data_IF_653353039761
#
_entry.id   IF_653353039761
#
_cell.length_a   1.000
_cell.length_b   1.000
_cell.length_c   1.000
_cell.angle_alpha   90.00
_cell.angle_beta   90.00
_cell.angle_gamma   90.00
#
_symmetry.space_group_name_H-M   'P 1'
#
loop_
_entity.id
_entity.type
_entity.pdbx_description
1 polymer ?
#
# COMPACT_ATOMS: atom_id res chain seq x y z
N UNK A 1 -28.87 -18.04 -16.51
CA UNK A 1 -28.44 -16.49 -16.18
C UNK A 1 -27.16 -16.32 -16.08
N UNK A 2 -26.32 -17.08 -15.25
CA UNK A 2 -25.08 -17.65 -14.83
C UNK A 2 -24.73 -17.71 -16.39
N UNK A 3 -24.81 -19.40 -16.94
CA UNK A 3 -24.26 -19.54 -18.38
C UNK A 3 -24.13 -18.67 -19.68
N UNK A 4 -24.83 -17.45 -19.62
CA UNK A 4 -25.64 -16.61 -20.51
C UNK A 4 -24.54 -15.67 -20.39
N UNK A 5 -23.73 -15.06 -19.70
CA UNK A 5 -23.21 -14.38 -18.48
C UNK A 5 -21.73 -14.91 -18.60
N UNK A 6 -21.17 -15.55 -18.43
CA UNK A 6 -20.14 -16.66 -18.84
C UNK A 6 -19.60 -16.99 -20.28
N UNK A 7 -18.15 -16.48 -19.98
CA UNK A 7 -17.45 -16.57 -21.52
C UNK A 7 -16.37 -17.32 -21.00
N UNK A 8 -16.47 -17.74 -22.63
CA UNK A 8 -15.27 -18.91 -23.39
C UNK A 8 -14.40 -18.91 -22.57
N UNK A 9 -13.59 -20.20 -22.48
CA UNK A 9 -11.99 -20.03 -21.39
C UNK A 9 -10.88 -18.77 -22.75
N UNK A 10 -10.92 -18.97 -23.50
CA UNK A 10 -10.17 -18.52 -24.80
C UNK A 10 -10.93 -17.33 -24.65
N UNK A 11 -11.91 -16.68 -24.76
CA UNK A 11 -12.18 -15.68 -25.12
C UNK A 11 -11.80 -14.39 -23.87
N UNK A 12 -11.70 -13.09 -24.45
CA UNK A 12 -11.72 -12.10 -23.76
C UNK A 12 -12.84 -11.55 -23.08
N UNK A 13 -13.21 -11.63 -21.85
CA UNK A 13 -14.98 -11.14 -20.81
C UNK A 13 -15.01 -9.51 -22.23
N UNK A 14 -16.57 -9.50 -22.28
CA UNK A 14 -16.73 -8.33 -22.90
C UNK A 14 -17.28 -7.68 -21.16
N UNK A 15 -16.38 -6.08 -21.21
CA UNK A 15 -16.65 -5.40 -19.64
C UNK A 15 -18.04 -5.12 -19.15
N UNK A 16 -19.19 -5.28 -20.33
CA UNK A 16 -20.57 -5.00 -19.91
C UNK A 16 -20.86 -6.59 -19.51
N UNK A 17 -20.84 -7.34 -20.02
CA UNK A 17 -21.34 -8.79 -19.71
C UNK A 17 -20.55 -9.60 -18.38
N UNK A 18 -19.45 -8.57 -17.83
CA UNK A 18 -18.70 -8.71 -16.62
C UNK A 18 -19.45 -8.38 -15.60
N UNK A 19 -19.74 -6.89 -15.70
CA UNK A 19 -20.71 -5.96 -14.81
C UNK A 19 -22.08 -6.54 -14.63
N UNK A 20 -22.64 -7.07 -15.91
CA UNK A 20 -23.61 -7.58 -15.77
C UNK A 20 -23.69 -8.65 -15.21
N UNK A 21 -22.57 -9.49 -14.76
CA UNK A 21 -22.43 -10.57 -13.74
C UNK A 21 -22.34 -10.81 -12.85
N UNK A 22 -21.72 -9.14 -12.35
CA UNK A 22 -21.47 -8.68 -10.98
C UNK A 22 -22.70 -8.29 -10.47
N UNK A 23 -23.40 -7.41 -10.98
CA UNK A 23 -24.73 -6.75 -10.39
C UNK A 23 -25.65 -8.51 -10.27
N UNK A 24 -25.81 -9.08 -10.95
CA UNK A 24 -26.36 -10.74 -11.05
C UNK A 24 -25.94 -11.34 -9.45
N UNK A 25 -24.59 -11.02 -9.21
CA UNK A 25 -24.07 -11.82 -8.19
C UNK A 25 -24.28 -11.39 -6.96
N UNK A 26 -24.26 -10.10 -6.95
CA UNK A 26 -25.10 -8.91 -5.65
C UNK A 26 -25.78 -8.75 -5.38
N UNK A 27 -27.01 -8.89 -6.24
CA UNK A 27 -28.43 -9.24 -6.47
C UNK A 27 -28.81 -10.65 -6.08
N UNK A 28 -27.55 -11.30 -5.58
CA UNK A 28 -28.42 -12.55 -4.99
C UNK A 28 -27.64 -12.55 -3.28
N UNK A 29 -27.12 -11.72 -2.58
CA UNK A 29 -26.82 -11.24 -1.45
C UNK A 29 -27.97 -11.59 -0.31
N UNK A 30 -28.56 -10.65 -0.45
CA UNK A 30 -29.96 -10.80 0.08
C UNK A 30 -30.56 -12.07 0.33
N UNK A 31 -31.24 -12.87 -1.10
CA UNK A 31 -31.36 -14.42 -1.12
C UNK A 31 -30.51 -14.97 0.01
N UNK A 32 -28.97 -15.06 -0.35
CA UNK A 32 -28.43 -16.01 0.25
C UNK A 32 -28.04 -15.54 2.03
N UNK A 33 -28.43 -14.63 2.46
CA UNK A 33 -28.62 -14.14 3.41
C UNK A 33 -29.74 -14.88 4.48
N UNK A 34 -29.22 -15.03 5.52
CA UNK A 34 -30.44 -16.27 6.40
C UNK A 34 -32.16 -15.04 6.56
N UNK A 35 -31.57 -13.29 6.39
CA UNK A 35 -32.98 -12.59 7.14
C UNK A 35 -34.19 -12.92 6.06
N UNK A 36 -33.99 -13.50 5.09
CA UNK A 36 -35.10 -13.74 3.43
C UNK A 36 -35.23 -15.12 3.78
N UNK A 37 -35.58 -16.09 5.08
CA UNK A 37 -35.97 -17.91 4.64
C UNK A 37 -36.87 -18.01 3.82
N UNK A 38 -37.82 -17.26 3.05
CA UNK A 38 -38.85 -17.61 2.62
C UNK A 38 -38.92 -18.21 1.60
N UNK A 39 -37.86 -17.87 0.48
CA UNK A 39 -37.53 -17.66 -0.73
C UNK A 39 -36.72 -19.33 -1.57
N UNK A 40 -35.56 -19.42 -0.68
CA UNK A 40 -35.13 -20.61 -1.17
C UNK A 40 -34.91 -21.99 -0.08
N UNK A 41 -34.82 -22.65 -0.78
CA UNK A 41 -34.23 -24.01 0.47
C UNK A 41 -32.38 -23.80 0.28
N UNK A 42 -32.06 -24.52 1.65
CA UNK A 42 -31.02 -24.38 2.04
C UNK A 42 -29.87 -25.47 0.79
N UNK A 43 -30.90 -26.60 0.05
CA UNK A 43 -30.32 -26.97 -0.67
C UNK A 43 -29.80 -26.33 -2.63
N UNK A 44 -30.84 -25.22 -2.44
CA UNK A 44 -30.50 -24.20 -3.49
C UNK A 44 -29.41 -23.10 -3.13
N UNK A 45 -29.83 -22.88 -1.86
CA UNK A 45 -28.32 -21.96 -1.42
C UNK A 45 -27.11 -22.55 -1.76
N UNK A 46 -26.88 -23.78 -1.16
CA UNK A 46 -25.41 -24.56 -1.39
C UNK A 46 -25.37 -24.63 -2.90
N UNK A 47 -25.84 -24.79 -3.71
CA UNK A 47 -25.75 -25.27 -5.17
C UNK A 47 -25.19 -23.85 -5.96
N UNK A 48 -26.05 -22.45 -5.70
CA UNK A 48 -25.67 -20.95 -5.67
C UNK A 48 -24.56 -20.58 -5.56
N UNK A 49 -24.19 -21.11 -4.50
CA UNK A 49 -22.57 -20.39 -3.31
C UNK A 49 -21.58 -21.52 -4.42
N UNK A 50 -22.03 -22.81 -4.71
CA UNK A 50 -21.02 -23.65 -5.46
C UNK A 50 -20.59 -23.10 -6.51
N UNK A 51 -21.91 -22.63 -7.33
CA UNK A 51 -21.83 -22.06 -8.39
C UNK A 51 -21.29 -20.73 -8.80
N UNK A 52 -21.27 -19.72 -7.16
CA UNK A 52 -20.83 -18.29 -7.56
C UNK A 52 -18.52 -19.03 -7.18
N UNK A 53 -18.78 -19.83 -5.74
CA UNK A 53 -17.52 -20.17 -5.94
C UNK A 53 -16.46 -20.92 -7.49
N UNK A 54 -17.63 -21.95 -8.37
CA UNK A 54 -16.95 -22.19 -9.69
C UNK A 54 -16.79 -21.10 -10.46
N UNK A 55 -17.18 -19.45 -10.76
CA UNK A 55 -16.71 -18.31 -11.23
C UNK A 55 -15.55 -18.27 -11.15
N UNK A 56 -14.76 -18.31 -9.72
CA UNK A 56 -13.79 -17.52 -9.24
C UNK A 56 -12.30 -18.19 -10.00
N UNK A 57 -12.89 -20.11 -10.30
CA UNK A 57 -11.62 -20.71 -10.33
C UNK A 57 -11.94 -21.32 -11.52
N UNK A 58 -13.13 -21.43 -12.09
CA UNK A 58 -13.19 -21.94 -13.80
C UNK A 58 -13.00 -20.47 -14.70
N UNK A 59 -13.25 -19.18 -14.42
CA UNK A 59 -12.95 -17.92 -15.21
C UNK A 59 -12.34 -17.22 -14.73
N UNK A 60 -12.25 -16.27 -13.64
CA UNK A 60 -11.49 -15.51 -12.83
C UNK A 60 -10.17 -15.62 -13.18
N UNK A 61 -9.65 -17.12 -12.27
CA UNK A 61 -8.05 -16.88 -12.13
C UNK A 61 -7.87 -17.44 -13.71
N UNK A 62 -8.14 -18.24 -14.33
CA UNK A 62 -7.38 -18.48 -15.35
C UNK A 62 -7.47 -17.28 -16.49
N UNK A 63 -8.20 -16.53 -16.31
CA UNK A 63 -8.45 -14.68 -17.35
C UNK A 63 -7.37 -14.39 -16.33
N UNK A 64 -7.27 -13.82 -15.51
CA UNK A 64 -6.30 -13.57 -14.27
C UNK A 64 -4.49 -13.68 -14.06
N UNK A 65 -4.35 -15.16 -15.10
CA UNK A 65 -3.33 -15.45 -15.52
C UNK A 65 -2.76 -15.44 -16.65
N UNK A 66 -3.65 -15.42 -17.74
CA UNK A 66 -3.81 -15.17 -19.15
C UNK A 66 -3.07 -13.00 -18.91
N UNK A 67 -4.16 -12.50 -18.28
CA UNK A 67 -3.63 -11.17 -18.27
C UNK A 67 -1.92 -11.13 -17.70
N UNK A 68 -1.51 -11.94 -17.11
CA UNK A 68 -0.68 -12.11 -16.30
C UNK A 68 0.67 -11.76 -17.30
N UNK A 69 0.53 -11.90 -18.73
CA UNK A 69 1.35 -12.16 -19.59
C UNK A 69 1.18 -11.30 -20.60
N UNK A 70 0.19 -10.31 -20.98
CA UNK A 70 -0.36 -9.20 -21.36
C UNK A 70 0.43 -7.93 -21.16
N UNK A 71 0.17 -7.37 -22.27
CA UNK A 71 1.26 -6.24 -22.30
C UNK A 71 0.22 -4.89 -21.18
N UNK A 72 0.62 -3.83 -20.32
CA UNK A 72 -0.01 -3.19 -18.97
C UNK A 72 -1.21 -2.13 -19.87
N UNK A 73 -1.58 -2.38 -21.03
CA UNK A 73 -2.42 -1.56 -21.82
C UNK A 73 -4.07 -0.83 -21.37
N UNK A 74 -4.53 0.05 -21.73
CA UNK A 74 -5.68 0.35 -21.51
C UNK A 74 -6.88 -0.66 -20.91
N UNK A 75 -6.68 -1.34 -22.05
CA UNK A 75 -7.78 -2.57 -22.19
C UNK A 75 -7.68 -4.10 -21.50
N UNK A 76 -6.42 -3.87 -20.86
CA UNK A 76 -6.02 -4.83 -19.88
C UNK A 76 -6.49 -4.23 -18.05
N UNK A 77 -6.31 -3.24 -18.49
CA UNK A 77 -6.27 -2.73 -17.24
C UNK A 77 -8.09 -2.52 -16.64
N UNK A 78 -8.64 -2.23 -17.77
CA UNK A 78 -10.45 -2.58 -17.76
C UNK A 78 -10.59 -3.53 -17.28
N UNK A 79 -10.03 -4.56 -18.20
CA UNK A 79 -10.37 -6.31 -18.09
C UNK A 79 -10.39 -6.06 -16.57
N UNK A 80 -9.43 -6.36 -16.09
CA UNK A 80 -8.44 -6.66 -14.91
C UNK A 80 -9.53 -6.25 -13.45
N UNK A 81 -10.07 -4.54 -14.10
CA UNK A 81 -10.51 -3.75 -13.39
C UNK A 81 -12.11 -4.76 -12.78
N UNK A 82 -12.31 -4.93 -14.19
CA UNK A 82 -14.75 -5.61 -14.34
C UNK A 82 -13.77 -6.96 -13.28
N UNK A 83 -12.77 -7.84 -13.94
CA UNK A 83 -12.67 -9.11 -13.28
C UNK A 83 -12.99 -9.06 -11.80
N UNK A 84 -11.68 -8.37 -10.59
CA UNK A 84 -11.50 -8.16 -9.82
C UNK A 84 -12.92 -7.49 -8.83
N UNK A 85 -13.86 -6.43 -9.78
CA UNK A 85 -14.98 -6.07 -9.27
C UNK A 85 -15.89 -7.68 -9.02
N UNK A 86 -15.58 -8.41 -10.39
CA UNK A 86 -16.24 -9.92 -10.10
C UNK A 86 -15.74 -10.83 -9.06
N UNK A 87 -14.51 -10.79 -8.98
CA UNK A 87 -14.00 -11.30 -7.74
C UNK A 87 -14.79 -10.85 -6.64
N UNK A 88 -14.61 -9.87 -6.03
CA UNK A 88 -14.91 -8.88 -5.38
C UNK A 88 -16.52 -9.77 -4.46
N UNK A 89 -17.17 -9.44 -5.72
CA UNK A 89 -18.98 -9.62 -5.35
C UNK A 89 -18.80 -11.43 -5.15
N UNK A 90 -18.29 -12.30 -5.98
CA UNK A 90 -18.52 -13.73 -5.76
C UNK A 90 -18.04 -13.78 -4.47
N UNK A 91 -16.41 -13.37 -4.09
CA UNK A 91 -16.18 -13.82 -2.53
C UNK A 91 -16.93 -13.35 -0.74
N UNK A 92 -17.62 -12.21 -1.92
CA UNK A 92 -18.30 -11.88 -0.53
C UNK A 92 -19.71 -12.58 -0.43
N UNK A 93 -20.15 -13.47 -0.94
CA UNK A 93 -21.03 -14.83 -0.82
C UNK A 93 -20.73 -16.13 -0.88
N UNK A 94 -19.57 -15.84 -0.49
CA UNK A 94 -18.55 -17.27 -0.52
C UNK A 94 -18.21 -17.74 1.19
N UNK A 95 -18.20 -18.24 1.83
CA UNK A 95 -17.68 -18.90 3.06
C UNK A 95 -16.42 -18.54 3.25
N UNK A 96 -16.18 -18.44 5.23
CA UNK A 96 -14.75 -17.57 5.17
C UNK A 96 -13.55 -18.37 4.34
N UNK A 97 -14.03 -20.05 4.75
CA UNK A 97 -12.57 -20.75 3.90
C UNK A 97 -12.37 -20.84 2.53
N UNK A 98 -13.19 -20.66 2.10
CA UNK A 98 -13.57 -19.79 0.56
C UNK A 98 -12.61 -18.82 -0.27
N UNK A 99 -13.04 -17.66 0.65
CA UNK A 99 -12.49 -16.19 0.98
C UNK A 99 -10.71 -16.26 1.45
N UNK A 100 -10.64 -17.29 2.71
CA UNK A 100 -9.09 -17.33 3.15
C UNK A 100 -8.74 -18.17 1.76
N UNK A 101 -8.89 -18.82 1.00
CA UNK A 101 -8.13 -19.56 0.02
C UNK A 101 -8.15 -18.78 -1.01
N UNK A 102 -9.27 -17.89 -1.29
CA UNK A 102 -8.80 -16.74 -2.42
C UNK A 102 -7.97 -16.21 -2.25
N UNK A 103 -7.63 -15.80 -1.14
CA UNK A 103 -6.44 -14.77 -0.93
C UNK A 103 -5.46 -15.62 -0.62
N UNK A 104 -5.22 -16.66 -0.19
CA UNK A 104 -3.52 -16.88 -0.35
C UNK A 104 -3.55 -17.76 -1.77
N UNK A 105 -4.41 -18.19 -2.46
CA UNK A 105 -4.18 -18.02 -3.79
C UNK A 105 -3.24 -17.21 -4.75
N UNK A 106 -3.94 -15.95 -4.46
CA UNK A 106 -3.21 -14.51 -4.80
C UNK A 106 -2.01 -14.29 -4.34
N UNK A 107 -2.11 -14.42 -2.97
CA UNK A 107 -0.88 -14.12 -2.12
C UNK A 107 0.75 -14.58 -2.41
N UNK A 108 0.30 -16.38 -3.10
CA UNK A 108 1.68 -16.87 -3.57
C UNK A 108 2.04 -16.27 -4.54
N UNK A 109 1.81 -15.42 -5.67
CA UNK A 109 2.35 -14.60 -5.98
C UNK A 109 3.35 -13.68 -5.58
N UNK A 110 3.69 -13.14 -4.45
CA UNK A 110 3.72 -12.29 -3.66
C UNK A 110 4.99 -13.16 -3.58
N UNK A 111 4.90 -14.55 -2.88
CA UNK A 111 5.92 -15.40 -2.24
C UNK A 111 6.92 -15.74 -3.48
N UNK A 112 8.07 -15.69 -3.72
CA UNK A 112 9.31 -15.61 -4.65
C UNK A 112 9.43 -17.39 -4.47
N UNK A 113 8.66 -18.25 -5.45
CA UNK A 113 8.61 -19.47 -5.34
C UNK A 113 8.79 -19.67 -7.11
N UNK A 114 9.91 -20.22 -7.74
CA UNK A 114 9.98 -20.96 -9.13
C UNK A 114 9.16 -21.81 -9.58
N UNK A 115 7.89 -21.88 -8.99
CA UNK A 115 7.32 -23.13 -9.95
C UNK A 115 5.98 -22.41 -10.76
N UNK A 116 6.51 -22.70 -12.07
CA UNK A 116 5.88 -22.80 -13.44
C UNK A 116 4.46 -23.25 -13.40
N UNK A 117 3.45 -21.93 -13.88
CA UNK A 117 2.09 -22.42 -14.85
C UNK A 117 1.06 -21.59 -14.26
N UNK A 118 0.51 -21.44 -14.60
CA UNK A 118 -0.98 -20.77 -13.64
C UNK A 118 -1.39 -19.82 -12.90
N UNK A 119 0.24 -19.06 -12.52
CA UNK A 119 0.39 -18.22 -11.58
C UNK A 119 -0.60 -16.87 -12.36
N UNK A 120 -0.56 -16.33 -11.47
CA UNK A 120 -1.38 -14.77 -11.44
C UNK A 120 0.27 -13.84 -11.37
N UNK A 121 0.72 -12.74 -12.19
CA UNK A 121 1.46 -11.65 -11.79
C UNK A 121 1.23 -11.04 -10.64
N UNK A 122 2.34 -10.27 -10.42
CA UNK A 122 2.47 -9.51 -9.02
C UNK A 122 1.79 -8.10 -9.21
N UNK A 123 1.45 -7.69 -10.26
CA UNK A 123 1.04 -6.83 -11.08
C UNK A 123 -0.28 -6.57 -11.09
N UNK A 124 -0.93 -8.10 -11.37
CA UNK A 124 -2.59 -8.28 -11.11
C UNK A 124 -2.79 -9.04 -9.97
N UNK A 125 -1.94 -9.53 -9.16
CA UNK A 125 -2.45 -9.74 -7.90
C UNK A 125 -2.46 -8.79 -7.05
N UNK A 126 -1.76 -7.52 -7.22
CA UNK A 126 -1.77 -6.58 -6.38
C UNK A 126 -3.52 -5.96 -6.51
N UNK A 127 -3.80 -5.91 -7.53
CA UNK A 127 -5.49 -5.26 -7.90
C UNK A 127 -6.20 -6.41 -7.34
N UNK A 128 -6.16 -7.37 -7.20
CA UNK A 128 -7.49 -8.58 -7.03
C UNK A 128 -6.98 -8.59 -5.41
N UNK A 129 -5.55 -8.20 -4.57
CA UNK A 129 -5.75 -8.18 -3.25
C UNK A 129 -6.27 -6.80 -2.82
N UNK A 130 -6.00 -5.95 -3.71
CA UNK A 130 -6.64 -4.47 -3.04
C UNK A 130 -8.48 -4.35 -2.86
N UNK A 131 -8.80 -5.68 -4.05
CA UNK A 131 -10.33 -5.32 -3.75
C UNK A 131 -11.10 -6.39 -2.70
N UNK A 132 -9.78 -7.08 -2.31
CA UNK A 132 -10.56 -8.20 -1.51
C UNK A 132 -9.65 -7.89 0.47
N UNK A 133 -9.58 -6.37 0.46
CA UNK A 133 -8.95 -5.56 1.28
C UNK A 133 -10.49 -5.25 2.65
N UNK A 134 -11.84 -5.79 2.36
CA UNK A 134 -12.45 -5.95 3.59
C UNK A 134 -12.33 -6.75 4.06
N UNK A 135 -12.18 -8.23 3.50
CA UNK A 135 -12.09 -9.92 4.20
C UNK A 135 -10.80 -9.76 5.02
N UNK A 136 -9.22 -9.40 3.95
CA UNK A 136 -8.10 -9.45 4.34
C UNK A 136 -8.12 -8.62 6.25
N UNK A 137 -8.66 -7.88 5.92
CA UNK A 137 -8.68 -6.37 7.35
C UNK A 137 -9.45 -7.13 8.33
N UNK A 138 -10.33 -8.24 7.95
CA UNK A 138 -11.11 -8.87 9.02
C UNK A 138 -10.50 -10.26 9.63
N UNK A 139 -9.04 -10.80 9.18
CA UNK A 139 -8.87 -11.90 9.65
C UNK A 139 -7.36 -11.44 9.68
N UNK A 140 -6.85 -11.07 11.28
CA UNK A 140 -5.19 -11.00 11.25
C UNK A 140 -4.03 -11.83 11.28
N UNK A 141 -4.33 -12.78 10.98
CA UNK A 141 -3.39 -13.86 9.95
C UNK A 141 -3.20 -12.80 8.95
N UNK A 142 -3.93 -13.25 8.22
CA UNK A 142 -3.83 -12.91 6.51
C UNK A 142 -3.37 -11.53 6.40
N UNK A 143 -3.77 -10.95 7.38
CA UNK A 143 -3.50 -9.33 7.34
C UNK A 143 -1.70 -8.83 7.14
N UNK A 144 -1.65 -9.62 8.73
CA UNK A 144 -0.16 -9.57 8.86
C UNK A 144 0.70 -10.56 7.88
N UNK A 145 0.41 -11.81 7.00
CA UNK A 145 0.52 -12.83 6.24
C UNK A 145 1.28 -11.74 4.80
N UNK A 146 -0.38 -11.21 4.52
CA UNK A 146 0.04 -10.35 3.57
C UNK A 146 0.98 -8.82 3.50
N UNK A 147 1.29 -8.45 4.62
CA UNK A 147 1.86 -7.41 4.68
C UNK A 147 3.45 -8.05 4.50
N UNK A 148 3.43 -8.64 5.11
CA UNK A 148 4.94 -9.36 5.12
C UNK A 148 5.61 -9.49 3.73
N UNK A 149 4.69 -10.33 3.02
CA UNK A 149 4.98 -11.00 1.53
C UNK A 149 5.05 -9.27 0.40
N UNK A 150 3.87 -8.46 1.23
CA UNK A 150 3.82 -7.25 0.68
C UNK A 150 5.28 -6.89 0.17
N UNK A 151 5.82 -6.04 1.99
CA UNK A 151 7.43 -5.54 2.26
C UNK A 151 8.26 -6.32 1.14
N UNK A 152 8.40 -7.99 1.90
CA UNK A 152 9.33 -8.45 0.91
C UNK A 152 9.05 -8.37 -0.15
N UNK A 153 8.40 -8.11 -1.09
CA UNK A 153 8.65 -8.50 -2.78
C UNK A 153 8.60 -6.77 -2.89
N UNK A 154 8.54 -5.68 -1.83
CA UNK A 154 8.98 -4.76 -2.59
C UNK A 154 10.08 -4.16 -2.38
N UNK A 155 10.97 -5.00 -1.30
CA UNK A 155 12.08 -4.59 -0.88
C UNK A 155 12.77 -5.59 -1.86
N UNK A 156 12.46 -6.74 -2.62
CA UNK A 156 13.48 -7.41 -4.13
C UNK A 156 12.82 -6.71 -5.10
N UNK A 157 11.82 -6.54 -5.53
CA UNK A 157 11.62 -5.93 -6.78
C UNK A 157 12.50 -5.10 -7.52
N UNK A 158 12.69 -4.54 -8.88
CA UNK A 158 13.69 -4.22 -9.38
C UNK A 158 12.46 -2.81 -10.19
N UNK A 159 11.70 -3.21 -10.22
CA UNK A 159 10.63 -2.71 -10.85
C UNK A 159 9.75 -1.14 -10.00
N UNK A 160 10.45 -0.27 -10.28
CA UNK A 160 10.13 0.83 -9.32
C UNK A 160 8.12 1.46 -9.33
N UNK A 161 8.07 1.60 -10.43
CA UNK A 161 6.21 1.75 -10.93
C UNK A 161 5.19 0.69 -10.01
N UNK A 162 5.67 -0.38 -10.21
CA UNK A 162 5.43 -1.46 -9.57
C UNK A 162 5.41 -1.94 -7.88
N UNK A 163 6.56 -1.07 -7.51
CA UNK A 163 6.67 -1.00 -5.60
C UNK A 163 5.87 0.02 -5.33
N UNK A 164 6.09 0.95 -6.35
CA UNK A 164 4.56 1.82 -5.54
C UNK A 164 3.48 1.85 -6.13
N UNK A 165 3.05 1.20 -6.70
CA UNK A 165 1.40 0.46 -7.12
C UNK A 165 1.24 -0.58 -5.81
N UNK A 166 2.14 -1.43 -5.03
CA UNK A 166 2.07 -2.31 -4.05
C UNK A 166 2.31 -1.69 -2.67
N UNK A 167 2.45 -0.33 -3.10
CA UNK A 167 2.63 0.29 -1.56
C UNK A 167 1.55 1.80 -1.50
N UNK A 168 1.34 1.82 -2.22
CA UNK A 168 -0.08 2.42 -2.17
C UNK A 168 -1.51 1.39 -2.64
N UNK A 169 -1.34 0.19 -3.17
CA UNK A 169 -2.36 -0.06 -3.29
C UNK A 169 -2.70 -1.20 -2.06
N UNK A 170 -1.48 -1.44 -1.83
CA UNK A 170 -1.69 -2.65 -0.41
C UNK A 170 -1.14 -1.99 0.70
N UNK A 171 -0.08 -1.58 1.16
CA UNK A 171 0.38 -0.93 2.45
C UNK A 171 -0.40 -0.14 3.11
N UNK A 172 -1.02 1.10 2.09
CA UNK A 172 -1.32 2.33 2.33
C UNK A 172 -2.70 1.41 2.51
N UNK A 173 -3.30 0.83 1.77
CA UNK A 173 -4.81 0.19 2.34
C UNK A 173 -5.43 -0.52 3.27
N UNK A 174 -4.17 -1.02 3.70
CA UNK A 174 -4.17 -1.86 5.03
C UNK A 174 -4.14 -1.13 6.15
N UNK A 175 -3.30 0.23 6.33
CA UNK A 175 -3.22 1.00 7.51
C UNK A 175 -4.52 1.71 7.40
N UNK A 176 -5.36 1.89 6.33
CA UNK A 176 -6.61 2.79 6.46
C UNK A 176 -7.49 1.28 6.66
N UNK A 177 -7.28 0.47 6.21
CA UNK A 177 -8.74 -0.55 7.06
C UNK A 177 -8.06 -0.30 8.89
N UNK A 178 -7.08 -0.60 8.68
CA UNK A 178 -6.73 -1.14 10.23
C UNK A 178 -6.69 0.10 11.35
N UNK A 179 -7.21 1.62 10.70
CA UNK A 179 -7.14 2.37 11.76
C UNK A 179 -8.54 2.59 12.20
N UNK A 180 -9.44 1.89 12.27
CA UNK A 180 -10.55 1.79 12.90
C UNK A 180 -10.43 1.03 14.29
N UNK A 181 -9.50 -0.29 13.96
CA UNK A 181 -9.08 -1.03 15.11
C UNK A 181 -7.62 -0.13 15.71
N UNK A 182 -7.73 0.15 17.40
CA UNK A 182 -6.83 1.19 17.62
C UNK A 182 -5.22 0.55 18.30
N UNK A 183 -5.77 -1.09 18.60
CA UNK A 183 -4.60 -1.65 19.31
C UNK A 183 -3.70 -2.92 17.82
N UNK A 184 -4.63 -3.12 16.58
CA UNK A 184 -4.23 -3.82 15.88
C UNK A 184 -3.48 -2.76 14.23
N UNK A 185 -3.93 -1.36 14.64
CA UNK A 185 -3.56 -0.54 14.01
C UNK A 185 -2.09 -0.19 14.13
N UNK A 186 -1.96 -0.27 15.65
CA UNK A 186 -0.09 0.53 16.56
C UNK A 186 0.38 -0.89 15.82
N UNK A 187 0.58 -2.16 15.81
CA UNK A 187 0.82 -3.50 16.10
C UNK A 187 1.29 -3.70 13.99
N UNK A 188 0.61 -3.26 13.11
CA UNK A 188 0.97 -3.05 11.92
C UNK A 188 1.89 -2.01 11.42
N UNK A 189 1.71 -0.62 11.60
CA UNK A 189 2.13 0.32 11.43
C UNK A 189 3.38 0.32 12.28
N UNK A 190 4.06 0.10 13.05
CA UNK A 190 5.06 -0.14 14.25
C UNK A 190 5.94 -1.37 12.76
N UNK A 191 5.34 -2.55 13.14
CA UNK A 191 5.91 -3.77 12.12
C UNK A 191 6.24 -3.05 10.54
N UNK A 192 5.74 -1.80 10.15
CA UNK A 192 5.66 -1.59 8.95
C UNK A 192 7.73 -0.44 9.14
N UNK A 193 7.37 0.42 9.86
CA UNK A 193 8.43 1.30 10.68
C UNK A 193 9.47 0.58 11.01
N UNK A 194 9.47 -0.70 11.44
CA UNK A 194 10.57 -1.66 11.88
C UNK A 194 11.52 -2.47 10.70
N UNK A 195 10.23 -2.83 9.59
CA UNK A 195 10.87 -3.59 8.15
C UNK A 195 11.59 -2.75 7.70
N UNK A 196 10.92 -1.13 7.20
CA UNK A 196 11.42 0.02 6.37
C UNK A 196 12.50 0.55 7.27
N UNK A 197 12.75 0.00 8.09
CA UNK A 197 14.39 1.19 8.84
C UNK A 197 14.91 -0.46 8.72
N UNK A 198 14.34 -1.59 8.40
CA UNK A 198 15.97 -2.84 8.17
C UNK A 198 16.50 -2.90 6.37
N UNK A 199 15.83 -2.02 5.70
CA UNK A 199 16.53 -1.61 4.67
C UNK A 199 17.69 -0.89 4.27
N UNK A 200 18.69 -1.60 3.56
CA UNK A 200 19.45 -0.84 3.00
C UNK A 200 19.46 -0.01 1.75
N UNK A 201 18.32 0.47 1.01
CA UNK A 201 18.35 0.85 0.00
C UNK A 201 17.34 2.20 0.38
N UNK A 202 18.45 3.03 0.50
CA UNK A 202 17.90 4.53 0.52
C UNK A 202 16.63 4.92 -0.16
N UNK A 203 16.52 4.75 -1.59
CA UNK A 203 15.43 5.27 -2.31
C UNK A 203 14.14 5.01 -1.90
N UNK A 204 14.56 3.33 -2.04
CA UNK A 204 12.86 2.45 -1.80
C UNK A 204 12.48 2.95 -0.73
N UNK A 205 13.35 2.85 0.73
CA UNK A 205 12.77 3.26 1.61
C UNK A 205 12.08 4.78 1.72
N UNK A 206 13.09 6.05 1.60
CA UNK A 206 12.62 6.99 1.15
C UNK A 206 11.40 7.18 0.56
N UNK A 207 10.91 6.44 -0.61
CA UNK A 207 9.55 6.40 -1.42
C UNK A 207 8.68 5.88 -0.23
N UNK A 208 8.94 4.84 0.20
CA UNK A 208 7.55 3.95 1.30
C UNK A 208 7.65 5.13 2.33
N UNK A 209 8.83 5.59 3.01
CA UNK A 209 8.38 6.37 3.93
C UNK A 209 7.35 7.87 3.81
N UNK A 210 7.41 8.00 2.22
CA UNK A 210 7.16 9.32 1.69
C UNK A 210 5.40 9.39 1.47
N UNK A 211 5.19 8.41 0.98
CA UNK A 211 4.03 7.81 0.76
C UNK A 211 2.87 7.17 2.22
N UNK A 212 3.69 6.82 3.08
CA UNK A 212 2.98 5.76 4.22
C UNK A 212 3.10 7.61 5.41
N UNK A 213 3.60 8.48 5.15
CA UNK A 213 3.59 9.75 6.00
C UNK A 213 3.04 10.25 6.85
N UNK A 214 1.66 10.11 6.62
CA UNK A 214 0.25 10.91 6.94
C UNK A 214 0.04 9.85 8.25
N UNK A 215 0.55 8.52 8.32
CA UNK A 215 -0.01 7.53 9.39
C UNK A 215 1.45 7.51 10.17
N UNK A 216 2.60 7.60 9.87
CA UNK A 216 3.87 8.09 10.50
C UNK A 216 3.77 8.92 11.23
N UNK A 217 3.64 10.23 10.69
CA UNK A 217 4.17 11.37 11.32
C UNK A 217 2.17 12.34 11.62
N UNK A 218 1.79 11.63 12.66
CA UNK A 218 0.52 11.71 13.42
C UNK A 218 0.81 11.95 14.45
N UNK A 219 -0.33 13.05 15.36
CA UNK A 219 0.14 13.30 16.91
C UNK A 219 -0.29 11.88 17.34
N UNK A 220 0.69 11.31 18.30
CA UNK A 220 0.84 10.46 19.01
C UNK A 220 0.93 8.97 18.65
N UNK A 221 1.65 9.46 17.07
CA UNK A 221 1.40 7.81 16.25
C UNK A 221 2.19 7.25 17.27
N UNK A 222 2.04 5.74 16.96
CA UNK A 222 2.42 4.95 18.08
C UNK A 222 4.09 4.11 17.17
N UNK A 223 4.21 4.27 16.27
CA UNK A 223 5.50 4.22 15.64
C UNK A 223 6.04 5.67 14.65
N UNK A 224 6.55 6.45 15.72
CA UNK A 224 6.95 7.63 15.44
C UNK A 224 8.33 7.57 15.12
N UNK A 225 8.61 7.79 13.32
CA UNK A 225 9.75 7.75 13.00
C UNK A 225 11.30 8.57 13.69
N UNK A 226 10.63 9.48 14.34
CA UNK A 226 11.67 10.74 14.50
C UNK A 226 12.42 9.85 16.25
N UNK A 227 11.47 8.87 16.48
CA UNK A 227 12.62 7.95 17.13
C UNK A 227 13.28 6.86 16.94
N UNK A 228 13.73 6.54 15.70
CA UNK A 228 14.35 5.81 15.25
C UNK A 228 15.59 6.52 14.34
N UNK A 229 16.95 5.84 15.08
CA UNK A 229 18.15 6.41 14.66
C UNK A 229 18.48 6.03 12.89
N UNK A 230 17.44 4.59 12.82
CA UNK A 230 18.00 4.45 11.48
C UNK A 230 17.37 5.35 10.53
N UNK A 231 15.62 5.49 10.28
CA UNK A 231 14.73 6.78 9.70
C UNK A 231 15.80 7.83 9.39
N UNK A 232 16.24 8.32 10.43
CA UNK A 232 17.01 9.97 10.53
C UNK A 232 18.27 9.32 9.23
N UNK A 233 19.04 8.30 9.53
CA UNK A 233 20.41 8.10 8.58
C UNK A 233 19.64 7.69 7.01
N UNK A 234 18.18 7.27 6.87
CA UNK A 234 17.36 7.83 5.32
C UNK A 234 17.59 8.56 4.88
N UNK A 235 17.17 9.25 5.85
CA UNK A 235 16.41 11.20 5.37
C UNK A 235 18.17 11.45 4.63
N UNK A 236 19.07 11.90 5.74
CA UNK A 236 20.31 12.05 5.61
C UNK A 236 21.16 11.93 4.43
N UNK A 237 20.97 10.59 4.07
CA UNK A 237 21.50 9.69 2.99
C UNK A 237 20.80 10.54 1.68
N UNK A 238 19.34 10.53 1.76
CA UNK A 238 18.55 10.79 0.64
C UNK A 238 18.74 12.53 0.42
N UNK A 239 19.41 13.49 1.47
CA UNK A 239 19.40 14.76 1.04
C UNK A 239 20.55 15.46 0.36
N UNK A 240 21.77 14.10 0.30
CA UNK A 240 22.65 14.14 -0.22
C UNK A 240 22.56 13.34 -1.72
N UNK A 241 21.53 12.79 -1.71
CA UNK A 241 21.59 11.59 -2.85
C UNK A 241 21.60 12.37 -3.83
N UNK A 242 22.19 11.42 -5.22
CA UNK A 242 22.35 12.48 -6.87
C UNK A 242 21.39 12.55 -7.39
N UNK A 243 20.41 11.33 -6.91
CA UNK A 243 19.11 11.72 -7.48
C UNK A 243 17.91 13.02 -6.67
N UNK A 244 17.62 13.35 -7.79
CA UNK A 244 16.67 14.89 -7.58
C UNK A 244 15.21 14.38 -6.07
N UNK A 245 14.72 13.16 -6.83
CA UNK A 245 13.71 12.44 -6.44
C UNK A 245 14.03 11.99 -4.85
N UNK A 246 15.00 11.59 -5.34
CA UNK A 246 15.01 11.29 -3.27
C UNK A 246 15.55 12.25 -2.46
N UNK A 247 16.28 13.36 -2.56
CA UNK A 247 16.44 14.06 -2.30
C UNK A 247 15.38 15.16 -1.60
N UNK A 248 14.38 15.30 -2.79
CA UNK A 248 12.99 15.97 -2.45
C UNK A 248 12.16 15.31 -1.47
N UNK A 249 12.01 13.91 -1.60
CA UNK A 249 11.50 12.72 -0.11
C UNK A 249 11.92 13.13 0.61
N UNK A 250 13.47 12.82 1.04
CA UNK A 250 13.91 13.45 2.10
C UNK A 250 13.49 14.69 2.76
N UNK A 251 13.82 15.56 2.03
CA UNK A 251 13.69 17.47 2.27
C UNK A 251 12.10 17.35 3.25
N UNK A 252 11.16 16.65 2.41
CA UNK A 252 9.64 16.27 2.07
C UNK A 252 9.65 16.31 4.22
N UNK A 253 10.12 14.91 4.04
CA UNK A 253 10.10 13.90 5.50
C UNK A 253 10.78 14.72 6.94
N UNK A 254 11.68 15.54 6.32
CA UNK A 254 12.39 16.55 7.14
C UNK A 254 11.29 17.45 7.64
N UNK A 255 10.90 18.44 6.64
CA UNK A 255 9.77 19.66 6.65
C UNK A 255 8.43 18.55 7.81
N UNK A 256 8.20 17.70 7.04
CA UNK A 256 7.02 17.23 8.09
C UNK A 256 7.79 16.69 9.20
N UNK A 257 8.23 16.53 9.90
CA UNK A 257 9.01 16.15 10.89
C UNK A 257 9.31 17.20 11.97
N UNK A 258 9.75 18.20 11.42
CA UNK A 258 9.95 20.05 12.10
C UNK A 258 8.63 20.32 12.18
N UNK A 259 7.95 20.35 11.86
CA UNK A 259 6.11 21.05 11.63
C UNK A 259 5.70 20.12 12.59
N UNK A 260 5.81 18.57 12.70
CA UNK A 260 4.76 18.00 13.86
C UNK A 260 5.84 18.23 15.26
N UNK A 261 7.08 18.59 15.13
CA UNK A 261 7.93 18.48 16.64
C UNK A 261 7.92 19.50 17.04
N UNK A 262 7.44 20.81 16.56
CA UNK A 262 6.45 22.37 16.90
C UNK A 262 5.56 21.73 17.50
N UNK A 263 4.64 21.27 16.64
CA UNK A 263 3.00 21.11 17.10
C UNK A 263 2.25 20.12 18.69
N UNK A 264 3.55 19.30 18.49
CA UNK A 264 3.98 18.28 19.36
C UNK A 264 4.52 18.66 21.10
N UNK A 265 5.47 19.76 21.06
CA UNK A 265 6.66 20.34 22.09
C UNK A 265 7.29 19.04 22.10
N UNK A 266 7.62 18.37 21.29
CA UNK A 266 8.46 16.97 20.78
C UNK A 266 9.84 17.37 21.88
N UNK A 267 10.15 16.10 22.51
CA UNK A 267 11.17 16.37 23.14
C UNK A 267 12.39 15.25 22.78
N UNK A 268 13.23 15.69 22.38
CA UNK A 268 14.44 14.67 21.72
C UNK A 268 15.37 14.04 22.77
N UNK A 269 15.72 14.46 23.84
CA UNK A 269 16.39 14.51 25.22
C UNK A 269 16.54 12.63 25.24
N UNK A 270 15.36 11.93 24.60
CA UNK A 270 15.42 10.04 24.89
C UNK A 270 16.79 9.17 23.78
N UNK A 271 17.26 9.52 23.15
CA UNK A 271 17.99 8.97 21.88
C UNK A 271 19.81 9.18 22.64
N UNK A 272 20.13 7.85 23.22
CA UNK A 272 21.67 7.57 23.75
C UNK A 272 22.35 7.91 23.01
N UNK A 273 22.40 8.12 21.43
CA UNK A 273 23.82 8.98 20.83
C UNK A 273 23.84 9.95 20.56
N UNK A 274 24.54 11.30 20.67
CA UNK A 274 24.23 12.78 20.67
C UNK A 274 25.07 12.91 19.23
N UNK A 275 25.89 11.58 18.75
CA UNK A 275 27.07 12.19 17.60
C UNK A 275 26.35 11.64 16.15
N UNK A 276 25.42 11.37 16.00
CA UNK A 276 24.40 10.58 14.41
C UNK A 276 23.63 11.19 14.41
N UNK A 277 22.61 12.05 15.12
CA UNK A 277 21.48 12.85 14.52
C UNK A 277 21.57 13.96 14.22
N UNK A 278 21.15 13.66 13.03
CA UNK A 278 20.89 15.55 12.07
C UNK A 278 19.70 16.00 12.62
N UNK A 279 18.61 15.74 13.40
CA UNK A 279 17.46 16.04 13.61
C UNK A 279 17.84 16.27 15.47
N UNK A 280 17.48 17.83 15.89
CA UNK A 280 16.71 17.51 17.37
C UNK A 280 15.99 19.00 17.78
N UNK A 281 14.83 18.48 18.09
CA UNK A 281 14.16 19.34 18.56
C UNK A 281 14.22 19.47 20.16
N UNK A 282 14.17 21.14 20.72
CA UNK A 282 14.13 20.98 22.20
C UNK A 282 12.80 22.45 22.34
N UNK A 283 11.80 21.91 22.89
CA UNK A 283 10.53 22.96 23.07
C UNK A 283 11.06 23.98 23.39
N UNK A 284 11.92 24.53 24.69
CA UNK A 284 12.35 25.70 24.95
C UNK A 284 13.27 26.43 24.05
N UNK A 285 13.72 25.90 22.92
CA UNK A 285 14.32 26.05 21.54
C UNK A 285 13.27 26.47 20.00
N UNK A 286 12.13 26.21 20.80
CA UNK A 286 11.09 26.06 19.36
C UNK A 286 11.30 27.05 18.38
N UNK A 287 11.21 28.05 18.66
CA UNK A 287 11.17 29.51 17.53
C UNK A 287 12.82 29.73 17.01
N UNK A 288 13.69 29.56 17.72
CA UNK A 288 15.17 29.51 17.15
C UNK A 288 15.22 27.82 16.08
N UNK A 289 15.02 26.64 16.81
CA UNK A 289 15.43 26.02 15.74
C UNK A 289 14.12 25.94 14.40
N UNK A 290 12.98 26.34 14.77
CA UNK A 290 11.84 26.44 13.43
C UNK A 290 13.04 27.23 12.32
N UNK A 291 13.35 28.81 12.96
CA UNK A 291 13.73 29.75 12.31
C UNK A 291 15.11 28.68 11.30
N UNK A 292 16.05 28.45 12.45
CA UNK A 292 16.46 27.67 11.48
C UNK A 292 16.12 26.20 10.28
N UNK A 293 15.07 25.58 10.50
CA UNK A 293 14.24 24.72 9.56
C UNK A 293 13.66 25.16 8.49
N UNK A 294 13.71 26.36 8.44
CA UNK A 294 13.24 27.13 7.61
C UNK A 294 13.92 27.63 6.41
N UNK A 295 14.81 28.28 7.08
CA UNK A 295 16.23 28.42 5.99
C UNK A 295 17.09 27.21 5.95
N UNK A 296 17.33 26.17 6.55
CA UNK A 296 17.90 25.02 5.75
C UNK A 296 17.16 24.62 4.27
N UNK A 297 15.64 24.60 4.89
CA UNK A 297 14.55 24.34 4.08
C UNK A 297 15.01 25.04 2.63
N UNK A 298 14.68 25.81 3.07
CA UNK A 298 15.03 27.21 1.73
C UNK A 298 16.28 26.75 1.01
N UNK A 299 16.93 26.90 1.56
CA UNK A 299 18.37 26.79 0.88
C UNK A 299 18.45 25.32 0.12
N UNK A 300 17.94 24.62 0.53
CA UNK A 300 18.37 23.03 -0.57
C UNK A 300 16.90 23.26 -0.91
N UNK A 301 15.77 23.78 -1.16
CA UNK A 301 14.66 24.07 -2.21
C UNK A 301 15.53 24.78 -2.74
N UNK A 302 16.38 25.51 -3.05
CA UNK A 302 17.18 26.77 -3.73
C UNK A 302 18.30 26.01 -4.95
N UNK A 303 18.99 25.02 -4.20
CA UNK A 303 19.55 24.20 -4.65
C UNK A 303 19.22 23.46 -5.41
N UNK A 304 17.82 23.07 -5.53
CA UNK A 304 17.37 21.90 -6.51
C UNK A 304 16.79 22.90 -7.64
N UNK A 305 16.75 23.88 -7.36
CA UNK A 305 16.44 25.19 -8.66
C UNK A 305 17.55 25.04 -10.04
N UNK A 306 17.56 24.92 -10.75
CA UNK A 306 18.20 24.93 -12.51
C UNK A 306 18.59 26.64 -12.26
N UNK A 307 17.55 27.49 -12.24
CA UNK A 307 18.16 29.06 -12.37
C UNK A 307 18.64 29.42 -11.44
N UNK A 308 19.81 29.78 -12.26
CA UNK A 308 20.73 30.93 -11.36
C UNK A 308 20.20 32.17 -10.56
N UNK A 309 19.04 32.87 -11.19
CA UNK A 309 18.70 34.01 -10.62
C UNK A 309 17.61 33.29 -9.55
N UNK A 310 17.36 32.70 -9.20
CA UNK A 310 16.32 31.33 -7.92
C UNK A 310 18.14 31.51 -6.63
N UNK A 311 18.93 31.10 -7.40
CA UNK A 311 19.97 30.71 -6.08
C UNK A 311 20.28 31.86 -5.77
N UNK A 312 20.98 32.51 -6.88
CA UNK A 312 21.80 34.29 -5.83
C UNK A 312 21.35 35.01 -4.92
N UNK A 313 19.80 34.82 -4.45
CA UNK A 313 19.64 35.83 -3.55
C UNK A 313 19.67 34.97 -2.00
N UNK A 314 19.61 33.55 -2.26
CA UNK A 314 19.84 32.71 -0.93
C UNK A 314 21.34 32.66 -0.81
N UNK A 315 22.27 32.00 -1.78
CA UNK A 315 23.75 32.45 -1.01
C UNK A 315 23.91 33.18 -0.23
N UNK A 316 23.63 34.46 -0.73
CA UNK A 316 23.62 35.85 -0.01
C UNK A 316 23.66 35.66 1.72
N UNK A 317 22.16 34.92 1.69
CA UNK A 317 22.20 34.56 3.41
C UNK A 317 21.93 33.71 4.21
N UNK A 318 23.10 32.85 3.07
CA UNK A 318 23.74 31.76 3.48
C UNK A 318 25.32 32.24 3.88
N UNK A 319 25.85 33.10 3.01
CA UNK A 319 26.72 33.95 4.15
C UNK A 319 26.77 34.77 5.05
N UNK A 320 25.14 34.32 5.66
CA UNK A 320 25.20 35.79 6.97
C UNK A 320 24.86 34.41 8.13
N UNK A 321 24.64 33.03 7.52
CA UNK A 321 24.48 32.21 9.03
C UNK A 321 25.53 31.49 9.48
#
# INVERSE_FOLDING_TARGET
>A
LFESLLWPKEAWPETERTDALTALVEGLGPLLSHSDSALLTDAARLCVQSKIESIIWSKCFPFLSRLSTEEDDARSRESTAAVCRLIRACVALCSENVQKRVILSVLHSFQSSEEDGDRVSVRVATEVLAVLMPFLAADEHLTLSTLNSALAIIRSLPDAPLVSRITVRIILMLLNCCSSSSSASSGVLKRVLDELCSWDNTERTLMCLTVLSDHFLSHHSPADPRLSPRFWRTVQEGLIDRDSVSRKRALYLLKRCAALSEEDDFNCLHSSSEKDMLFKWAPDKSRLLREFWEDYVLVMETLEENQIHVVRPVLNRIDAL
#
